data_IF_688189390895
#
_entry.id   IF_688189390895
#
_cell.length_a   1.000
_cell.length_b   1.000
_cell.length_c   1.000
_cell.angle_alpha   90.00
_cell.angle_beta   90.00
_cell.angle_gamma   90.00
#
_symmetry.space_group_name_H-M   'P 1'
#
loop_
_entity.id
_entity.type
_entity.pdbx_description
1 polymer ?
#
# COMPACT_ATOMS: atom_id res chain seq x y z
N UNK A 1 -66.48 34.04 30.51
CA UNK A 1 -65.17 32.70 30.21
C UNK A 1 -64.84 33.08 28.56
N UNK A 2 -63.79 33.42 28.88
CA UNK A 2 -62.75 34.02 27.19
C UNK A 2 -62.80 32.75 26.51
N UNK A 3 -63.39 32.37 25.32
CA UNK A 3 -62.64 32.10 24.39
C UNK A 3 -61.43 32.06 23.79
N UNK A 4 -60.74 31.35 24.15
CA UNK A 4 -59.02 31.53 23.53
C UNK A 4 -58.87 30.62 21.86
N UNK A 5 -58.33 31.33 21.18
CA UNK A 5 -58.07 30.84 19.75
C UNK A 5 -56.62 30.05 19.72
N UNK A 6 -56.49 29.37 19.20
CA UNK A 6 -54.62 28.98 18.83
C UNK A 6 -54.69 28.17 17.30
N UNK A 7 -54.50 28.40 15.95
CA UNK A 7 -54.32 27.65 15.49
C UNK A 7 -52.37 27.17 15.39
N UNK A 8 -52.32 25.42 14.63
CA UNK A 8 -51.02 25.03 14.53
C UNK A 8 -50.87 24.44 13.38
N UNK A 9 -50.29 24.99 12.35
CA UNK A 9 -49.00 24.65 11.60
C UNK A 9 -49.32 23.46 11.26
N UNK A 10 -49.46 23.11 9.72
CA UNK A 10 -49.07 22.38 8.66
C UNK A 10 -47.83 22.09 8.62
N UNK A 11 -47.35 21.07 9.19
CA UNK A 11 -46.09 20.38 8.95
C UNK A 11 -45.25 20.02 7.45
N UNK A 12 -44.47 20.81 6.54
CA UNK A 12 -43.80 20.77 5.09
C UNK A 12 -42.73 19.43 5.31
N UNK A 13 -43.39 18.45 4.56
CA UNK A 13 -42.19 17.24 4.62
C UNK A 13 -41.08 17.77 3.70
N UNK A 14 -39.86 17.98 4.16
CA UNK A 14 -38.61 18.58 3.34
C UNK A 14 -38.60 16.72 2.88
N UNK A 15 -38.27 16.58 1.59
CA UNK A 15 -37.99 14.89 0.80
C UNK A 15 -36.24 15.59 0.43
N UNK A 16 -35.52 15.76 1.59
CA UNK A 16 -33.74 15.74 0.90
C UNK A 16 -33.53 14.58 0.20
N UNK A 17 -33.72 14.39 -0.63
CA UNK A 17 -33.10 13.82 -1.84
C UNK A 17 -31.84 12.95 -1.31
N UNK A 18 -31.44 11.69 -1.18
CA UNK A 18 -30.06 11.39 -0.72
C UNK A 18 -29.20 11.28 -2.46
N UNK A 19 -28.90 11.96 -2.93
CA UNK A 19 -27.61 12.18 -3.66
C UNK A 19 -26.45 11.50 -3.26
N UNK A 20 -26.58 9.92 -3.82
CA UNK A 20 -25.64 8.95 -3.52
C UNK A 20 -25.26 9.61 -5.08
N UNK A 21 -23.55 9.99 -5.06
CA UNK A 21 -23.34 10.59 -6.65
C UNK A 21 -22.91 8.87 -7.15
N UNK A 22 -23.61 8.54 -8.02
CA UNK A 22 -23.73 7.40 -9.11
C UNK A 22 -22.14 8.55 -9.69
N UNK A 23 -21.04 6.91 -9.50
CA UNK A 23 -19.72 7.11 -10.46
C UNK A 23 -20.20 7.20 -11.95
N UNK A 24 -19.72 7.68 -13.12
CA UNK A 24 -20.12 7.50 -14.51
C UNK A 24 -19.74 6.35 -14.90
N UNK A 25 -20.72 5.35 -15.27
CA UNK A 25 -20.45 4.22 -15.72
C UNK A 25 -19.41 4.35 -17.38
N UNK A 26 -18.24 4.76 -17.44
CA UNK A 26 -17.33 4.53 -18.31
C UNK A 26 -17.19 2.45 -18.62
N UNK A 27 -17.60 1.92 -19.05
CA UNK A 27 -17.65 0.82 -19.42
C UNK A 27 -16.34 0.48 -19.82
N UNK A 28 -15.24 0.00 -19.57
CA UNK A 28 -14.30 -0.62 -19.43
C UNK A 28 -14.19 -2.05 -18.90
N UNK A 29 -14.12 -3.15 -19.60
CA UNK A 29 -14.16 -4.62 -19.10
C UNK A 29 -12.78 -4.98 -18.56
N UNK A 30 -11.55 -4.08 -18.35
CA UNK A 30 -10.62 -4.71 -18.06
C UNK A 30 -9.98 -4.65 -16.97
N UNK A 31 -10.57 -5.29 -16.12
CA UNK A 31 -10.64 -5.47 -14.65
C UNK A 31 -9.73 -7.07 -14.29
N UNK A 32 -8.39 -7.09 -14.99
CA UNK A 32 -7.50 -8.13 -15.16
C UNK A 32 -7.04 -8.59 -14.40
N UNK A 33 -6.79 -7.93 -13.50
CA UNK A 33 -5.81 -8.37 -11.63
C UNK A 33 -6.46 -7.72 -10.93
N UNK A 34 -6.66 -8.01 -9.64
CA UNK A 34 -6.34 -7.61 -8.61
C UNK A 34 -5.17 -7.84 -7.56
N UNK A 35 -4.92 -7.13 -6.88
CA UNK A 35 -3.58 -7.51 -5.96
C UNK A 35 -4.47 -7.03 -4.44
N UNK A 36 -4.45 -7.76 -3.50
CA UNK A 36 -4.48 -7.80 -1.88
C UNK A 36 -3.53 -7.86 -1.49
N UNK A 37 -3.33 -6.46 -0.34
CA UNK A 37 -1.93 -7.03 0.52
C UNK A 37 -2.46 -6.71 2.12
N UNK A 38 -2.06 -7.74 2.66
CA UNK A 38 -2.08 -7.89 4.30
C UNK A 38 -0.62 -7.81 4.87
N UNK A 39 -0.24 -6.61 6.01
CA UNK A 39 0.84 -6.85 6.55
C UNK A 39 0.43 -6.73 8.29
N UNK A 40 1.18 -7.88 8.97
CA UNK A 40 0.99 -8.04 9.88
C UNK A 40 2.76 -7.38 11.02
N UNK A 41 2.27 -6.59 11.65
CA UNK A 41 3.08 -5.82 12.54
C UNK A 41 2.80 -6.85 14.12
N UNK A 42 4.49 -7.35 14.72
CA UNK A 42 4.38 -7.74 15.80
C UNK A 42 3.34 -6.70 16.69
N UNK A 43 3.20 -5.49 16.95
CA UNK A 43 2.84 -4.38 17.40
C UNK A 43 2.30 -3.46 17.04
N UNK A 44 1.33 -2.58 17.61
CA UNK A 44 0.52 -1.76 17.34
C UNK A 44 0.99 -0.61 16.35
N UNK A 45 0.11 -0.94 14.85
CA UNK A 45 0.55 0.22 14.10
C UNK A 45 1.18 1.74 14.47
N UNK A 46 1.51 2.08 14.48
CA UNK A 46 2.17 3.63 14.65
C UNK A 46 1.77 4.10 14.14
N UNK A 47 1.03 5.21 13.96
CA UNK A 47 0.69 6.26 13.34
C UNK A 47 2.01 7.21 13.01
N UNK A 48 2.59 7.39 13.69
CA UNK A 48 4.41 8.31 13.79
C UNK A 48 5.34 7.77 12.69
N UNK A 49 4.92 6.91 12.95
CA UNK A 49 6.02 5.96 12.00
C UNK A 49 5.53 5.70 10.21
N UNK A 50 6.45 5.60 9.27
CA UNK A 50 5.87 5.15 7.96
C UNK A 50 6.20 4.11 7.17
N UNK A 51 5.06 3.78 6.34
CA UNK A 51 5.15 2.33 5.91
C UNK A 51 4.57 2.71 4.13
N UNK A 52 5.16 1.60 3.61
CA UNK A 52 5.57 1.46 1.98
C UNK A 52 5.18 0.21 1.43
N UNK A 53 4.58 -0.56 0.41
CA UNK A 53 4.64 -1.20 -0.22
C UNK A 53 5.11 -0.43 -1.59
N UNK A 54 6.45 -1.13 -1.97
CA UNK A 54 7.04 -0.76 -2.82
C UNK A 54 6.77 -1.59 -4.34
N UNK A 55 7.05 -1.04 -4.96
CA UNK A 55 6.42 -2.03 -6.34
C UNK A 55 6.75 -1.34 -7.52
N UNK A 56 7.37 -2.60 -8.63
CA UNK A 56 7.76 -2.92 -9.59
C UNK A 56 7.43 -4.21 -10.43
N UNK A 57 6.50 -3.67 -11.28
CA UNK A 57 5.83 -4.98 -12.49
C UNK A 57 6.66 -4.79 -13.21
N UNK A 58 6.34 -5.96 -14.17
CA UNK A 58 7.50 -6.09 -15.05
C UNK A 58 7.10 -7.06 -15.76
N UNK A 59 7.26 -6.99 -17.39
CA UNK A 59 6.93 -8.19 -18.55
C UNK A 59 7.43 -8.99 -18.58
N UNK A 60 8.37 -9.26 -17.63
CA UNK A 60 9.02 -10.83 -17.53
C UNK A 60 8.46 -11.85 -16.29
N UNK A 61 8.69 -13.08 -16.46
CA UNK A 61 7.94 -13.92 -15.72
C UNK A 61 9.35 -14.15 -14.28
N UNK A 62 10.11 -13.47 -14.67
CA UNK A 62 11.53 -14.00 -13.41
C UNK A 62 12.29 -12.43 -13.66
N UNK A 63 11.84 -11.58 -12.96
CA UNK A 63 12.82 -10.05 -13.60
C UNK A 63 14.09 -10.47 -12.86
N UNK A 64 15.52 -10.16 -13.53
CA UNK A 64 16.54 -9.75 -13.09
C UNK A 64 17.31 -8.65 -12.25
N UNK A 65 16.27 -8.02 -12.16
CA UNK A 65 16.06 -6.53 -11.76
C UNK A 65 16.56 -7.23 -10.26
N UNK A 66 17.35 -5.72 -9.57
CA UNK A 66 17.27 -5.94 -7.32
C UNK A 66 15.70 -5.81 -7.13
N UNK A 67 14.51 -5.42 -7.89
CA UNK A 67 13.62 -4.74 -7.28
C UNK A 67 13.30 -3.60 -6.11
N UNK A 68 12.48 -3.23 -5.70
CA UNK A 68 12.19 -2.20 -4.56
C UNK A 68 12.83 -2.17 -3.70
N UNK A 69 13.99 -1.95 -2.94
CA UNK A 69 15.01 -1.79 -1.71
C UNK A 69 14.64 -0.85 -0.86
N UNK A 70 14.78 -0.83 0.37
CA UNK A 70 15.21 0.40 1.12
C UNK A 70 16.08 1.46 1.19
N UNK A 71 16.25 2.58 1.42
CA UNK A 71 17.39 3.66 1.41
C UNK A 71 17.57 3.37 2.90
N UNK A 72 19.02 2.94 3.44
CA UNK A 72 19.82 2.69 4.61
C UNK A 72 20.77 3.84 4.92
N UNK A 73 21.28 4.50 3.92
CA UNK A 73 22.36 5.40 4.52
C UNK A 73 22.24 6.76 3.66
N UNK A 74 23.17 7.55 4.23
CA UNK A 74 23.32 8.59 3.04
C UNK A 74 24.08 8.23 1.50
N UNK A 75 24.01 9.20 0.44
CA UNK A 75 23.24 10.25 0.60
C UNK A 75 21.57 9.50 0.63
N UNK A 76 20.63 10.10 1.36
CA UNK A 76 19.11 9.35 1.27
C UNK A 76 18.39 10.00 -0.06
N UNK A 77 18.41 11.21 -0.45
CA UNK A 77 17.54 10.89 -2.10
C UNK A 77 16.10 11.23 -1.41
N UNK A 78 15.20 9.98 -1.76
CA UNK A 78 13.87 10.66 -1.16
C UNK A 78 13.91 10.07 0.16
N UNK A 79 14.66 9.18 0.47
CA UNK A 79 14.88 9.16 1.98
C UNK A 79 14.12 7.65 2.38
N UNK A 80 13.48 7.21 2.09
CA UNK A 80 12.86 5.76 1.75
C UNK A 80 13.34 4.71 1.07
N UNK A 81 13.14 4.26 -0.79
CA UNK A 81 13.13 3.39 -1.66
C UNK A 81 14.10 3.66 -2.08
N UNK A 82 14.95 2.32 -2.62
CA UNK A 82 15.71 2.67 -3.82
C UNK A 82 15.51 1.73 -4.67
N UNK A 83 16.65 1.44 -5.45
CA UNK A 83 16.12 0.09 -6.28
C UNK A 83 15.41 0.56 -7.41
N UNK A 84 15.04 -0.42 -8.35
CA UNK A 84 13.93 -0.74 -9.36
C UNK A 84 12.46 -0.30 -9.20
N UNK A 85 12.27 0.35 -7.79
CA UNK A 85 10.65 0.94 -7.47
C UNK A 85 10.28 2.03 -8.76
N UNK A 86 8.81 1.37 -9.18
CA UNK A 86 8.55 2.28 -9.80
C UNK A 86 6.88 3.18 -9.48
N UNK A 87 6.37 2.29 -8.35
CA UNK A 87 5.24 2.93 -7.97
C UNK A 87 5.69 2.48 -6.16
N UNK A 88 4.35 3.36 -5.75
CA UNK A 88 4.71 3.07 -3.94
C UNK A 88 3.33 3.06 -3.88
N UNK A 89 2.85 2.42 -2.41
CA UNK A 89 1.51 3.08 -1.92
C UNK A 89 2.19 3.07 -0.43
N UNK A 90 1.83 4.15 -0.51
CA UNK A 90 2.36 5.16 1.24
C UNK A 90 1.16 4.87 2.09
N UNK A 91 1.24 5.00 3.90
CA UNK A 91 0.09 5.21 4.13
C UNK A 91 0.28 6.69 5.12
N UNK A 92 -0.68 7.23 5.16
CA UNK A 92 -0.85 8.72 5.83
C UNK A 92 -2.13 8.70 6.16
N UNK A 93 -1.87 8.84 7.70
CA UNK A 93 -3.00 9.07 8.66
C UNK A 93 -3.37 10.45 8.95
N UNK A 94 -3.18 11.20 8.28
CA UNK A 94 -3.40 12.31 7.97
C UNK A 94 -4.57 12.79 7.46
N UNK A 95 -5.19 11.91 6.20
CA UNK A 95 -6.28 12.06 5.61
C UNK A 95 -7.21 10.89 5.07
N UNK A 96 -8.61 10.80 4.88
CA UNK A 96 -9.21 10.04 5.05
C UNK A 96 -8.89 8.94 3.83
N UNK A 97 -8.93 7.93 3.88
CA UNK A 97 -8.39 7.14 3.02
C UNK A 97 -7.03 6.70 3.19
N UNK A 98 -6.34 6.18 4.31
CA UNK A 98 -5.04 6.46 4.54
C UNK A 98 -4.24 5.80 3.64
N UNK A 99 -4.41 5.25 2.52
CA UNK A 99 -3.47 4.79 1.29
C UNK A 99 -3.74 5.53 0.42
N UNK A 100 -2.10 6.10 0.42
CA UNK A 100 -2.32 6.82 -1.53
C UNK A 100 -1.11 5.98 -2.03
N UNK A 101 -1.88 5.78 -3.47
CA UNK A 101 -0.46 4.95 -4.50
C UNK A 101 -0.10 6.25 -5.03
N UNK A 102 1.33 6.02 -5.54
CA UNK A 102 2.35 7.07 -6.47
C UNK A 102 3.23 6.57 -6.99
N UNK A 103 3.69 7.24 -7.97
CA UNK A 103 4.53 6.67 -8.93
C UNK A 103 5.67 7.81 -9.37
N UNK A 104 6.71 7.36 -9.18
CA UNK A 104 8.07 7.52 -9.44
C UNK A 104 8.17 8.11 -11.04
N UNK A 105 8.47 9.58 -11.02
CA UNK A 105 8.51 10.82 -12.59
C UNK A 105 10.14 10.45 -12.83
N UNK A 106 10.96 9.96 -11.91
CA UNK A 106 12.39 9.76 -12.41
C UNK A 106 13.61 8.43 -11.74
N UNK A 107 14.10 8.51 -12.43
CA UNK A 107 14.86 6.85 -12.89
C UNK A 107 15.48 7.39 -11.03
N UNK A 108 16.10 8.41 -10.73
CA UNK A 108 16.34 8.30 -8.86
C UNK A 108 15.50 8.50 -8.15
N UNK A 109 14.46 8.12 -8.36
CA UNK A 109 12.76 8.33 -7.34
C UNK A 109 13.25 9.86 -6.59
N UNK A 110 13.14 10.12 -7.11
CA UNK A 110 13.63 11.61 -6.21
C UNK A 110 12.30 12.47 -6.39
N UNK A 111 11.43 12.03 -7.22
CA UNK A 111 10.10 12.86 -7.95
C UNK A 111 8.80 12.00 -8.24
N UNK A 112 7.80 12.03 -7.22
CA UNK A 112 6.69 10.90 -7.84
C UNK A 112 5.59 12.02 -7.36
N UNK A 113 4.47 11.08 -8.12
CA UNK A 113 3.23 12.05 -8.50
C UNK A 113 2.14 11.17 -7.61
N UNK A 114 1.15 11.68 -7.26
CA UNK A 114 -0.53 10.70 -6.67
C UNK A 114 -0.82 10.33 -8.10
N UNK A 115 -1.36 9.03 -7.95
CA UNK A 115 -1.74 8.76 -8.93
C UNK A 115 -3.20 7.84 -9.20
N UNK A 116 -3.47 8.30 -7.24
CA UNK A 116 -4.92 7.36 -6.81
C UNK A 116 -4.59 6.55 -5.56
N UNK A 117 -5.76 5.95 -5.22
CA UNK A 117 -6.39 5.38 -3.71
C UNK A 117 -6.23 4.42 -3.89
N UNK A 118 -5.60 2.96 -3.12
CA UNK A 118 -6.77 1.41 -3.48
C UNK A 118 -8.31 1.18 -3.68
N UNK A 119 -8.44 0.87 -4.37
CA UNK A 119 -10.11 0.24 -4.25
C UNK A 119 -10.31 0.00 -3.06
N UNK A 120 -10.30 -0.93 -2.17
CA UNK A 120 -10.59 -0.87 -1.01
C UNK A 120 -9.18 -0.71 0.50
N UNK A 121 -9.59 -0.30 1.55
CA UNK A 121 -8.55 -0.36 2.45
C UNK A 121 -9.29 -0.37 3.66
N UNK A 122 -8.97 -1.15 4.57
CA UNK A 122 -9.36 -1.53 6.17
C UNK A 122 -8.79 -0.21 6.91
N UNK A 123 -9.95 0.17 7.74
CA UNK A 123 -9.18 1.55 8.21
C UNK A 123 -8.94 1.07 9.47
N UNK A 124 -7.19 1.66 9.83
CA UNK A 124 -6.30 1.79 10.73
C UNK A 124 -7.01 1.99 11.79
N UNK A 125 -7.65 1.34 12.52
CA UNK A 125 -8.08 1.36 14.27
C UNK A 125 -7.01 1.86 15.24
N UNK A 126 -7.01 2.29 16.28
CA UNK A 126 -6.12 2.31 17.40
C UNK A 126 -6.38 0.80 17.55
N UNK A 127 -5.09 0.02 18.26
CA UNK A 127 -5.07 -1.25 18.66
C UNK A 127 -4.43 -2.05 17.79
N UNK A 128 -4.59 -1.67 16.42
CA UNK A 128 -4.58 -3.02 15.04
C UNK A 128 -2.99 -2.63 15.04
N UNK A 129 -2.54 -3.73 14.00
CA UNK A 129 -1.37 -4.39 13.87
C UNK A 129 -1.33 -4.71 13.01
N UNK A 130 -2.32 -4.11 11.97
CA UNK A 130 -2.47 -4.41 10.50
C UNK A 130 -3.30 -3.36 9.58
N UNK A 131 -1.94 -4.08 8.56
CA UNK A 131 -2.49 -3.12 6.89
C UNK A 131 -3.14 -3.73 6.44
N UNK A 132 -4.49 -3.51 5.49
CA UNK A 132 -4.74 -4.41 4.62
C UNK A 132 -5.65 -3.26 3.42
N UNK A 133 -4.98 -3.99 2.01
CA UNK A 133 -5.44 -2.41 1.25
C UNK A 133 -5.61 -3.84 -0.41
N UNK A 134 -5.99 -2.79 -1.24
CA UNK A 134 -6.32 -3.83 -2.38
C UNK A 134 -6.16 -2.44 -3.78
N UNK A 135 -5.41 -3.01 -4.66
CA UNK A 135 -5.03 -2.09 -5.97
C UNK A 135 -5.59 -3.04 -6.82
N UNK A 136 -5.70 -2.24 -8.43
CA UNK A 136 -5.63 -3.07 -9.97
C UNK A 136 -4.44 -2.89 -10.18
N UNK A 137 -4.10 -3.73 -11.04
CA UNK A 137 -2.91 -3.59 -11.92
C UNK A 137 -3.18 -2.47 -12.81
N UNK A 138 -4.30 -2.12 -13.29
CA UNK A 138 -4.75 -0.81 -14.11
C UNK A 138 -4.09 0.73 -13.63
N UNK A 139 -3.90 0.39 -12.03
CA UNK A 139 -3.40 1.91 -11.50
C UNK A 139 -1.86 2.03 -11.59
N UNK A 140 -1.22 0.65 -11.82
CA UNK A 140 0.32 0.38 -12.11
C UNK A 140 0.61 0.91 -13.66
N UNK A 141 -0.32 0.94 -14.56
CA UNK A 141 -0.37 0.57 -15.71
C UNK A 141 -0.42 2.54 -16.30
N UNK A 142 0.11 2.90 -17.68
CA UNK A 142 -0.52 4.36 -18.03
C UNK A 142 -1.28 4.06 -19.14
N UNK A 143 -1.79 2.27 -19.75
CA UNK A 143 -2.84 2.22 -20.67
C UNK A 143 -3.08 0.57 -20.07
N UNK A 144 -4.30 -0.13 -21.06
CA UNK A 144 -4.80 -1.06 -20.70
C UNK A 144 -3.57 -2.03 -21.24
N UNK A 145 -2.87 -1.63 -22.86
CA UNK A 145 -2.16 -2.65 -22.95
C UNK A 145 -0.77 -3.30 -22.38
N UNK A 146 -0.49 -2.02 -21.52
CA UNK A 146 0.99 -2.04 -20.84
C UNK A 146 0.33 -2.87 -19.28
N UNK A 147 -0.79 -2.59 -18.48
CA UNK A 147 -1.61 -3.65 -17.86
C UNK A 147 -1.33 -5.19 -18.12
N UNK A 148 -2.10 -5.54 -19.23
CA UNK A 148 -2.13 -6.67 -19.68
C UNK A 148 -0.61 -6.94 -20.46
N UNK A 149 0.35 -6.59 -20.29
CA UNK A 149 1.93 -6.87 -20.59
C UNK A 149 2.80 -7.60 -19.37
N UNK A 150 1.74 -6.69 -18.19
CA UNK A 150 2.53 -7.39 -16.85
C UNK A 150 2.31 -8.63 -16.52
N UNK A 151 3.47 -9.93 -16.49
CA UNK A 151 3.77 -11.15 -15.71
C UNK A 151 3.70 -11.22 -14.63
N UNK A 152 4.59 -10.16 -14.06
CA UNK A 152 5.02 -10.30 -12.63
C UNK A 152 5.01 -9.49 -11.94
N UNK A 153 4.91 -9.53 -10.18
CA UNK A 153 5.49 -8.16 -9.82
C UNK A 153 6.37 -8.37 -8.93
N UNK A 154 7.70 -7.17 -8.14
CA UNK A 154 8.24 -7.35 -7.39
C UNK A 154 8.04 -6.22 -6.37
N UNK A 155 7.87 -6.69 -5.13
CA UNK A 155 7.29 -6.50 -4.16
C UNK A 155 8.09 -5.99 -2.64
N UNK A 156 8.52 -4.82 -2.35
CA UNK A 156 9.10 -4.68 -0.74
C UNK A 156 8.35 -4.28 -0.23
N UNK A 157 8.27 -4.92 1.42
CA UNK A 157 7.20 -3.87 2.03
C UNK A 157 8.43 -3.29 2.87
N UNK A 158 8.47 -2.07 3.24
CA UNK A 158 9.49 -1.22 3.53
C UNK A 158 8.29 -0.63 5.37
N UNK A 159 9.08 -0.01 6.03
CA UNK A 159 8.51 0.27 7.34
C UNK A 159 9.89 1.31 8.22
N UNK A 160 9.55 2.30 8.58
CA UNK A 160 10.62 3.28 9.06
C UNK A 160 10.09 4.01 9.80
N UNK A 161 10.90 4.66 10.99
CA UNK A 161 10.50 5.49 12.21
C UNK A 161 11.02 6.75 11.65
N UNK A 162 11.16 7.06 10.38
CA UNK A 162 11.29 8.43 9.89
C UNK A 162 11.76 8.29 8.52
N UNK A 163 11.84 9.37 7.47
CA UNK A 163 12.54 9.58 5.99
C UNK A 163 13.57 10.72 6.43
N UNK A 164 14.53 10.54 6.81
CA UNK A 164 15.41 11.27 7.08
C UNK A 164 16.02 11.94 5.69
N UNK A 165 16.22 13.32 5.85
CA UNK A 165 16.44 14.67 4.32
C UNK A 165 17.83 14.75 5.24
N UNK A 166 18.76 14.73 6.41
CA UNK A 166 20.39 14.87 6.75
C UNK A 166 20.25 13.72 7.56
N UNK A 167 21.77 13.59 8.10
CA UNK A 167 22.19 13.05 9.61
C UNK A 167 22.56 11.11 8.90
N UNK A 168 22.98 10.58 9.67
CA UNK A 168 23.71 8.87 9.80
C UNK A 168 22.85 8.09 10.09
N UNK A 169 21.29 7.93 10.48
CA UNK A 169 20.62 6.49 11.00
C UNK A 169 19.33 7.04 11.00
N UNK A 170 18.60 5.79 10.58
CA UNK A 170 17.05 5.89 11.00
C UNK A 170 17.08 4.53 11.15
N UNK A 171 15.35 3.73 11.66
CA UNK A 171 15.70 2.15 12.31
C UNK A 171 14.84 2.24 11.08
N UNK A 172 14.46 1.01 10.51
CA UNK A 172 13.78 0.64 9.26
C UNK A 172 13.81 -0.95 9.37
N UNK A 173 12.84 -1.68 8.57
CA UNK A 173 12.37 -2.90 8.14
C UNK A 173 12.02 -3.06 6.88
N UNK A 174 12.41 -4.57 6.11
CA UNK A 174 11.99 -4.41 4.67
C UNK A 174 11.72 -5.95 4.46
N UNK A 175 10.99 -6.54 3.92
CA UNK A 175 10.91 -8.00 4.01
C UNK A 175 12.45 -9.05 4.22
N UNK A 176 12.26 -9.38 4.62
CA UNK A 176 13.84 -10.30 5.04
C UNK A 176 14.24 -10.62 6.35
N UNK A 177 15.09 -11.12 6.68
CA UNK A 177 15.49 -11.56 7.95
C UNK A 177 16.72 -10.38 8.28
N UNK A 178 15.89 -9.62 9.47
CA UNK A 178 17.08 -8.54 9.48
C UNK A 178 18.49 -9.16 10.54
N UNK A 179 18.26 -10.55 11.14
CA UNK A 179 18.95 -11.02 11.88
C UNK A 179 20.79 -11.79 10.76
N UNK A 180 20.10 -11.17 9.64
CA UNK A 180 20.83 -11.73 8.72
C UNK A 180 21.18 -11.01 7.61
N UNK A 181 22.64 -10.51 7.42
CA UNK A 181 23.02 -9.05 6.52
C UNK A 181 22.48 -9.81 5.42
N UNK A 182 22.85 -11.12 5.00
CA UNK A 182 22.28 -11.27 3.31
C UNK A 182 20.90 -11.24 2.93
N UNK A 183 19.91 -11.37 3.87
CA UNK A 183 18.28 -11.21 4.02
C UNK A 183 17.77 -9.94 4.19
N UNK A 184 18.06 -9.59 4.83
CA UNK A 184 17.56 -8.15 5.47
C UNK A 184 17.24 -7.45 4.59
N UNK A 185 17.14 -7.30 3.41
CA UNK A 185 16.42 -6.88 2.06
C UNK A 185 16.39 -7.99 1.06
N UNK A 186 14.82 -8.62 1.21
CA UNK A 186 14.81 -9.65 0.22
C UNK A 186 13.41 -9.56 -0.81
N UNK A 187 13.26 -8.66 -1.56
CA UNK A 187 12.23 -8.24 -2.39
C UNK A 187 11.66 -9.80 -2.56
N UNK A 188 10.34 -9.99 -2.87
CA UNK A 188 9.86 -11.20 -2.78
C UNK A 188 9.17 -10.75 -4.88
N UNK A 189 8.87 -11.95 -5.27
CA UNK A 189 8.72 -11.66 -6.88
C UNK A 189 6.95 -12.20 -6.90
N UNK A 190 5.85 -11.89 -7.15
CA UNK A 190 4.57 -12.33 -7.03
C UNK A 190 4.46 -12.85 -8.94
N UNK A 191 3.89 -13.77 -9.02
CA UNK A 191 3.09 -13.97 -10.89
C UNK A 191 1.80 -12.97 -10.60
N UNK A 192 1.56 -12.85 -11.40
CA UNK A 192 0.07 -11.98 -11.99
C UNK A 192 -0.69 -12.84 -13.29
N UNK A 193 0.09 -13.94 -13.51
CA UNK A 193 -0.44 -14.77 -14.56
C UNK A 193 -1.90 -15.64 -13.96
N UNK A 194 -2.13 -16.43 -12.91
CA UNK A 194 -2.29 -16.75 -12.18
C UNK A 194 -3.14 -16.09 -10.88
N UNK A 195 -4.42 -16.81 -10.67
CA UNK A 195 -4.84 -16.32 -9.28
C UNK A 195 -4.03 -17.35 -8.26
N UNK A 196 -3.32 -16.40 -7.31
CA UNK A 196 -2.39 -17.00 -6.27
C UNK A 196 -2.53 -16.35 -4.60
N UNK A 197 -2.51 -17.19 -3.85
CA UNK A 197 -1.86 -16.64 -2.75
C UNK A 197 -0.13 -16.67 -2.05
N UNK A 198 0.15 -15.96 -2.22
CA UNK A 198 1.96 -15.63 -1.25
C UNK A 198 2.18 -15.62 -0.14
N UNK A 199 2.43 -15.96 0.45
CA UNK A 199 2.56 -15.68 1.81
C UNK A 199 3.81 -15.91 2.93
N UNK A 200 4.56 -15.38 3.73
CA UNK A 200 5.65 -15.05 4.51
C UNK A 200 6.45 -16.94 4.57
N UNK A 201 5.06 -17.96 4.67
CA UNK A 201 5.57 -19.08 4.60
C UNK A 201 5.48 -19.57 3.52
N UNK A 202 5.42 -19.04 2.22
CA UNK A 202 5.14 -19.32 0.65
C UNK A 202 6.78 -19.05 0.58
N UNK A 203 7.52 -18.20 1.04
CA UNK A 203 9.28 -17.85 1.19
C UNK A 203 10.03 -18.29 2.00
N UNK A 204 9.92 -19.23 2.32
CA UNK A 204 10.25 -20.23 3.62
C UNK A 204 10.51 -19.27 4.98
N UNK A 205 9.31 -18.67 5.82
CA UNK A 205 9.47 -17.61 6.46
C UNK A 205 9.88 -16.48 6.93
N UNK A 206 9.89 -15.46 5.79
CA UNK A 206 10.92 -14.62 5.36
C UNK A 206 11.14 -13.56 6.27
N UNK A 207 9.92 -13.53 6.92
CA UNK A 207 9.66 -12.73 8.21
C UNK A 207 9.55 -13.31 9.60
N UNK A 208 10.83 -13.37 9.97
CA UNK A 208 10.58 -14.03 11.23
C UNK A 208 10.52 -12.56 12.87
N UNK A 209 9.87 -13.23 13.71
CA UNK A 209 9.72 -12.33 14.85
C UNK A 209 11.26 -12.23 15.52
N UNK A 210 10.98 -10.42 15.75
CA UNK A 210 12.60 -10.08 16.70
C UNK A 210 13.60 -10.16 15.57
N UNK A 211 13.62 -9.52 14.34
CA UNK A 211 14.96 -9.34 14.15
C UNK A 211 15.14 -8.06 13.40
N UNK A 212 14.23 -6.69 13.86
CA UNK A 212 14.84 -5.49 13.40
C UNK A 212 14.88 -5.26 15.32
N UNK A 213 15.24 -4.02 15.41
CA UNK A 213 15.82 -3.03 16.55
C UNK A 213 14.74 -2.55 17.91
N UNK A 214 13.62 -2.06 16.66
CA UNK A 214 12.77 -1.61 17.16
C UNK A 214 11.38 -2.36 17.18
N UNK A 215 11.09 -3.24 18.14
CA UNK A 215 9.58 -4.18 17.99
C UNK A 215 8.25 -3.55 16.92
N UNK A 216 8.17 -2.11 17.42
CA UNK A 216 7.03 -1.44 16.32
C UNK A 216 7.05 -1.41 15.09
N UNK A 217 8.25 -1.71 14.18
CA UNK A 217 8.90 -1.51 12.93
C UNK A 217 8.62 -3.36 12.74
N UNK A 218 8.79 -4.31 13.39
CA UNK A 218 8.92 -5.87 13.31
C UNK A 218 7.21 -6.03 12.54
N UNK A 219 7.68 -6.71 11.10
CA UNK A 219 6.82 -6.97 10.29
C UNK A 219 6.93 -8.54 10.32
N UNK A 220 6.01 -9.21 10.91
CA UNK A 220 6.22 -10.42 11.52
C UNK A 220 5.15 -11.62 10.29
N UNK A 221 4.24 -10.94 9.51
CA UNK A 221 4.08 -11.58 8.65
C UNK A 221 2.87 -10.73 7.27
N UNK A 222 3.20 -11.45 6.23
CA UNK A 222 2.45 -10.71 4.68
C UNK A 222 1.75 -12.16 4.29
N UNK A 223 0.63 -11.08 3.48
CA UNK A 223 -0.42 -11.97 2.58
C UNK A 223 -0.23 -10.92 1.12
N UNK A 224 0.29 -11.69 0.26
CA UNK A 224 -0.07 -10.77 -1.31
C UNK A 224 -1.22 -11.79 -2.07
N UNK A 225 -2.50 -11.63 -2.27
CA UNK A 225 -3.30 -12.50 -3.15
C UNK A 225 -3.18 -11.55 -4.66
N UNK A 226 -3.01 -12.62 -5.43
CA UNK A 226 -3.62 -12.33 -6.68
C UNK A 226 -4.64 -12.55 -7.12
N UNK A 227 -5.45 -11.98 -7.94
CA UNK A 227 -6.86 -12.61 -8.14
C UNK A 227 -7.24 -12.15 -9.79
N UNK A 228 -7.28 -12.91 -10.76
CA UNK A 228 -7.75 -12.53 -11.41
C UNK A 228 -9.30 -13.41 -12.12
N UNK A 229 -9.63 -12.11 -12.69
CA UNK A 229 -11.17 -12.01 -13.08
C UNK A 229 -11.42 -12.73 -14.86
#
# INVERSE_FOLDING_TARGET
MRLRTLPLLSLAALAIGSSCARFPDTGDSGELVRLSFTLQFDREINRSYVYVVALNPSTQDTPTTTGPIPVIAPPWGNGFVAGQATHFVGFNFLVPGQFNLYRFRDTNLNEYEFVGVPLLADDVLPGTNRLRFEISINQLARTTAEAEAFRSLQINLLAMDRVPQSGTSKVWEALGDGRLPSQINSPITVSLRNSRTYTNSTFFDLEPRNDVADPDLDLVDFVVEVRRN
#
